data_IF_184401627688
#
_entry.id   IF_184401627688
#
_cell.length_a   1.000
_cell.length_b   1.000
_cell.length_c   1.000
_cell.angle_alpha   90.00
_cell.angle_beta   90.00
_cell.angle_gamma   90.00
#
_symmetry.space_group_name_H-M   'P 1'
#
loop_
_entity.id
_entity.type
_entity.pdbx_description
1 polymer ?
#
# COMPACT_ATOMS: atom_id res chain seq x y z
N UNK A 1 11.11 -29.11 1.38
CA UNK A 1 11.09 -30.07 2.85
C UNK A 1 11.14 -28.56 3.85
N UNK A 2 11.30 -27.52 3.73
CA UNK A 2 11.23 -26.50 4.36
C UNK A 2 9.49 -25.85 5.02
N UNK A 3 8.69 -26.89 4.85
CA UNK A 3 7.20 -26.78 5.33
C UNK A 3 6.92 -26.82 6.43
N UNK A 4 7.67 -27.65 7.71
CA UNK A 4 7.14 -27.87 9.17
C UNK A 4 7.99 -26.93 9.83
N UNK A 5 9.04 -25.65 9.27
CA UNK A 5 9.40 -24.43 10.45
C UNK A 5 8.83 -23.33 9.93
N UNK A 6 7.70 -22.74 10.17
CA UNK A 6 7.21 -21.66 9.76
C UNK A 6 8.45 -20.81 10.32
N UNK A 7 9.54 -19.92 9.04
CA UNK A 7 10.41 -19.04 9.19
C UNK A 7 10.01 -17.58 9.49
N UNK A 8 10.70 -16.94 10.57
CA UNK A 8 10.65 -15.63 10.97
C UNK A 8 10.77 -14.80 9.87
N UNK A 9 10.39 -13.56 9.87
CA UNK A 9 10.02 -12.36 8.76
C UNK A 9 11.04 -12.23 8.67
N UNK A 10 12.26 -12.28 9.51
CA UNK A 10 13.60 -11.34 9.00
C UNK A 10 14.40 -12.46 7.73
N UNK A 11 13.81 -13.89 7.97
CA UNK A 11 14.66 -14.81 7.58
C UNK A 11 13.50 -14.45 6.39
N UNK A 12 12.51 -14.43 5.78
CA UNK A 12 11.29 -14.13 4.62
C UNK A 12 11.54 -13.61 4.05
N UNK A 13 12.36 -12.15 4.45
CA UNK A 13 12.57 -10.70 3.67
C UNK A 13 14.01 -10.84 2.95
N UNK A 14 14.57 -11.72 3.07
CA UNK A 14 15.92 -11.89 2.68
C UNK A 14 16.09 -13.02 1.79
N UNK A 15 15.45 -14.30 1.91
CA UNK A 15 14.91 -15.49 1.15
C UNK A 15 13.78 -16.04 0.32
N UNK A 16 12.96 -15.38 0.39
CA UNK A 16 11.69 -15.95 -0.42
C UNK A 16 11.59 -15.29 -1.83
N UNK A 17 11.26 -16.71 -2.49
CA UNK A 17 12.07 -16.19 -4.33
C UNK A 17 13.18 -16.83 -4.67
N UNK A 18 13.99 -17.15 -3.58
CA UNK A 18 15.86 -16.79 -4.20
C UNK A 18 15.96 -17.86 -2.85
N UNK A 19 15.23 -18.58 -2.68
CA UNK A 19 15.71 -20.29 -1.71
C UNK A 19 17.12 -20.74 -2.00
N UNK A 20 17.33 -21.04 -3.38
CA UNK A 20 18.06 -21.86 -4.12
C UNK A 20 19.49 -20.30 -4.98
N UNK A 21 20.27 -20.46 -5.36
CA UNK A 21 21.15 -19.35 -6.51
C UNK A 21 20.72 -19.99 -7.79
N UNK A 22 20.79 -18.70 -8.57
CA UNK A 22 20.33 -18.85 -9.82
C UNK A 22 20.85 -20.08 -10.60
N UNK A 23 20.04 -21.09 -10.97
CA UNK A 23 20.15 -22.45 -11.65
C UNK A 23 21.13 -22.64 -12.47
N UNK A 24 21.40 -21.36 -13.13
CA UNK A 24 22.11 -21.55 -14.45
C UNK A 24 23.48 -20.89 -14.84
N UNK A 25 23.81 -20.14 -13.40
CA UNK A 25 24.73 -19.37 -12.68
C UNK A 25 25.67 -19.62 -11.80
N UNK A 26 24.95 -19.59 -11.14
CA UNK A 26 25.23 -19.94 -9.17
C UNK A 26 25.23 -18.92 -8.19
N UNK A 27 25.09 -17.81 -9.36
CA UNK A 27 24.32 -16.53 -8.57
C UNK A 27 24.01 -16.51 -7.61
N UNK A 28 24.25 -15.83 -6.12
CA UNK A 28 23.40 -15.50 -4.97
C UNK A 28 22.72 -14.55 -4.99
N UNK A 29 22.97 -13.29 -5.79
CA UNK A 29 22.01 -12.02 -5.61
C UNK A 29 21.01 -12.57 -7.26
N UNK A 30 20.12 -11.79 -6.85
CA UNK A 30 19.10 -11.96 -7.71
C UNK A 30 19.49 -11.14 -9.18
N UNK A 31 19.40 -12.21 -10.11
CA UNK A 31 19.97 -11.66 -11.81
C UNK A 31 18.89 -10.45 -12.15
N UNK A 32 19.52 -9.27 -12.67
CA UNK A 32 18.47 -8.81 -13.40
C UNK A 32 18.42 -9.15 -14.65
N UNK A 33 17.40 -9.13 -15.34
CA UNK A 33 16.90 -9.99 -16.70
C UNK A 33 15.99 -8.77 -17.60
N UNK A 34 17.21 -8.03 -17.80
CA UNK A 34 16.66 -7.16 -18.60
C UNK A 34 16.19 -7.34 -20.35
N UNK A 35 15.26 -7.92 -20.27
CA UNK A 35 14.47 -8.30 -22.04
C UNK A 35 13.32 -8.31 -21.79
N UNK A 36 13.05 -8.54 -22.76
CA UNK A 36 11.37 -8.25 -23.67
C UNK A 36 10.72 -9.36 -23.72
N UNK A 37 11.13 -10.12 -24.46
CA UNK A 37 10.47 -11.38 -24.91
C UNK A 37 11.82 -12.74 -24.17
N UNK A 38 11.23 -13.97 -24.49
CA UNK A 38 11.90 -15.20 -24.23
C UNK A 38 11.45 -16.39 -25.65
N UNK A 39 12.88 -16.95 -25.74
CA UNK A 39 12.24 -17.66 -26.82
C UNK A 39 11.38 -19.09 -26.46
N UNK A 40 10.85 -19.76 -26.85
CA UNK A 40 10.41 -21.23 -27.09
C UNK A 40 11.12 -21.91 -27.58
N UNK A 41 11.19 -23.09 -27.17
CA UNK A 41 11.85 -24.01 -27.53
C UNK A 41 11.09 -24.86 -28.87
N UNK A 42 10.21 -24.65 -29.57
CA UNK A 42 9.28 -25.33 -30.51
C UNK A 42 8.08 -24.61 -30.68
N UNK A 43 7.06 -24.72 -31.48
CA UNK A 43 5.99 -24.05 -31.73
C UNK A 43 4.91 -24.81 -31.23
N UNK A 44 5.08 -25.98 -30.34
CA UNK A 44 3.81 -26.60 -29.78
C UNK A 44 4.45 -25.82 -28.54
N UNK A 45 5.45 -25.95 -27.94
CA UNK A 45 6.05 -25.26 -26.58
C UNK A 45 5.05 -23.65 -26.49
N UNK A 46 5.77 -23.09 -27.50
CA UNK A 46 4.46 -21.78 -27.55
C UNK A 46 3.18 -21.59 -27.77
N UNK A 47 2.33 -22.63 -28.27
CA UNK A 47 1.31 -22.74 -28.11
C UNK A 47 0.68 -23.31 -26.74
N UNK A 48 1.48 -23.84 -26.14
CA UNK A 48 1.20 -24.62 -24.58
C UNK A 48 1.04 -23.53 -23.92
N UNK A 49 2.28 -22.42 -23.83
CA UNK A 49 2.60 -21.40 -23.31
C UNK A 49 1.54 -20.08 -23.05
N UNK A 50 0.59 -20.10 -24.68
CA UNK A 50 0.13 -18.81 -24.69
C UNK A 50 -1.68 -19.60 -24.44
N UNK A 51 -1.68 -21.21 -24.46
CA UNK A 51 -2.87 -21.14 -24.05
C UNK A 51 -2.55 -21.56 -22.59
N UNK A 52 -1.76 -21.36 -21.72
CA UNK A 52 -1.70 -21.82 -19.91
C UNK A 52 -1.55 -23.07 -20.06
N UNK A 53 -1.53 -24.31 -20.34
CA UNK A 53 -0.79 -25.34 -20.06
C UNK A 53 0.41 -25.22 -19.26
N UNK A 54 1.43 -24.68 -20.08
CA UNK A 54 2.51 -24.62 -19.75
C UNK A 54 2.97 -22.94 -19.07
N UNK A 55 3.45 -23.13 -17.71
CA UNK A 55 3.81 -22.12 -16.60
C UNK A 55 4.92 -21.62 -17.46
N UNK A 56 5.78 -20.06 -17.55
CA UNK A 56 6.80 -19.63 -17.95
C UNK A 56 6.56 -18.21 -18.35
N UNK A 57 7.72 -17.66 -18.66
CA UNK A 57 7.91 -16.24 -19.43
C UNK A 57 7.52 -16.34 -20.88
N UNK A 58 6.83 -15.17 -21.35
CA UNK A 58 6.49 -15.39 -22.85
C UNK A 58 7.03 -13.57 -22.89
N UNK A 59 6.68 -12.80 -22.04
CA UNK A 59 6.87 -10.94 -22.28
C UNK A 59 7.36 -10.77 -21.19
N UNK A 60 7.87 -9.46 -21.30
CA UNK A 60 8.35 -9.15 -20.01
C UNK A 60 7.43 -8.24 -19.55
N UNK A 61 6.04 -7.82 -20.03
CA UNK A 61 5.26 -6.64 -19.52
C UNK A 61 4.65 -8.01 -18.59
N UNK A 62 4.15 -8.90 -18.81
CA UNK A 62 3.57 -9.93 -18.31
C UNK A 62 4.18 -11.00 -16.77
N UNK A 63 5.62 -10.69 -17.41
CA UNK A 63 6.46 -11.72 -16.11
C UNK A 63 7.71 -11.42 -16.28
N UNK A 64 8.58 -11.42 -15.61
CA UNK A 64 9.91 -11.50 -15.50
C UNK A 64 10.81 -11.86 -14.58
N UNK A 65 11.90 -12.61 -14.39
CA UNK A 65 12.51 -13.51 -13.53
C UNK A 65 12.57 -12.92 -12.55
N UNK A 66 13.43 -11.66 -12.39
CA UNK A 66 13.50 -10.35 -11.16
C UNK A 66 12.15 -10.24 -10.78
N UNK A 67 11.30 -9.73 -11.37
CA UNK A 67 9.70 -9.10 -10.45
C UNK A 67 9.68 -10.23 -10.11
N UNK A 68 9.11 -11.24 -10.76
CA UNK A 68 8.63 -12.59 -9.98
C UNK A 68 9.31 -13.01 -8.72
N UNK A 69 11.04 -12.49 -7.76
CA UNK A 69 11.08 -13.06 -6.90
C UNK A 69 10.66 -11.89 -5.79
N UNK A 70 10.44 -10.72 -6.52
CA UNK A 70 9.75 -9.46 -5.73
C UNK A 70 8.32 -9.99 -5.01
N UNK A 71 7.73 -9.71 -6.36
CA UNK A 71 6.26 -10.50 -6.23
C UNK A 71 6.20 -11.70 -5.34
N UNK A 72 6.89 -12.84 -5.09
CA UNK A 72 6.79 -14.23 -4.05
C UNK A 72 7.03 -13.52 -3.00
N UNK A 73 8.21 -12.65 -3.11
CA UNK A 73 8.59 -12.00 -1.70
C UNK A 73 7.51 -11.29 -0.51
N UNK A 74 7.13 -10.38 -1.51
CA UNK A 74 5.96 -9.42 -0.71
C UNK A 74 4.92 -10.18 -0.39
N UNK A 75 4.61 -11.23 -1.26
CA UNK A 75 3.48 -12.01 -0.92
C UNK A 75 3.68 -13.15 0.52
N UNK A 76 4.81 -13.59 0.59
CA UNK A 76 5.33 -14.09 1.67
C UNK A 76 5.09 -13.27 3.01
N UNK A 77 5.81 -12.21 2.94
CA UNK A 77 5.61 -11.33 3.93
C UNK A 77 4.34 -11.07 4.35
N UNK A 78 3.38 -10.82 3.52
CA UNK A 78 1.75 -10.41 3.66
C UNK A 78 1.08 -11.15 4.02
N UNK A 79 1.38 -12.57 4.02
CA UNK A 79 0.90 -13.68 4.12
C UNK A 79 -0.30 -14.22 3.27
N UNK A 80 0.15 -13.82 1.95
CA UNK A 80 -0.93 -13.83 0.88
C UNK A 80 -0.45 -15.32 0.34
N UNK A 81 -0.96 -15.48 -0.71
CA UNK A 81 -1.19 -16.49 -2.00
C UNK A 81 -0.39 -16.28 -3.44
N UNK A 82 -0.23 -15.08 -3.78
CA UNK A 82 0.13 -15.17 -4.82
C UNK A 82 0.32 -12.99 -5.05
N UNK A 83 1.61 -12.96 -5.46
CA UNK A 83 1.38 -11.10 -5.85
C UNK A 83 1.86 -10.94 -7.43
N UNK A 84 1.51 -9.41 -7.24
CA UNK A 84 1.62 -8.98 -8.90
C UNK A 84 2.61 -7.33 -8.38
N UNK A 85 3.49 -7.20 -9.45
CA UNK A 85 4.05 -5.80 -9.39
C UNK A 85 3.63 -5.34 -10.55
N UNK A 86 4.08 -3.85 -10.08
CA UNK A 86 3.43 -3.05 -11.34
C UNK A 86 3.90 -1.56 -10.81
N UNK A 87 3.90 -0.90 -11.63
CA UNK A 87 5.00 0.55 -12.57
C UNK A 87 5.12 1.45 -11.46
N UNK A 88 3.50 1.36 -10.51
CA UNK A 88 3.64 2.58 -9.21
C UNK A 88 2.50 1.98 -8.29
N UNK A 89 2.50 2.65 -7.19
CA UNK A 89 1.54 2.42 -6.31
C UNK A 89 0.20 2.74 -6.78
N UNK A 90 0.17 3.93 -7.49
CA UNK A 90 -1.04 4.31 -7.98
C UNK A 90 -1.49 3.66 -8.92
N UNK A 91 -0.80 2.16 -9.93
CA UNK A 91 -1.36 1.76 -10.91
C UNK A 91 -1.78 0.34 -9.81
N UNK A 92 -1.39 -0.25 -9.02
CA UNK A 92 -1.45 -0.84 -8.01
C UNK A 92 -3.04 -0.75 -7.74
N UNK A 93 -3.24 0.14 -6.94
CA UNK A 93 -4.47 0.65 -6.45
C UNK A 93 -5.18 0.58 -7.36
N UNK A 94 -5.22 0.92 -9.22
CA UNK A 94 -6.09 1.39 -10.27
C UNK A 94 -6.33 -0.10 -10.52
N UNK A 95 -5.21 -0.92 -10.65
CA UNK A 95 -5.70 -2.15 -11.26
C UNK A 95 -6.88 -3.21 -10.39
N UNK A 96 -6.05 -2.80 -9.14
CA UNK A 96 -6.98 -3.87 -8.23
C UNK A 96 -8.54 -3.29 -8.34
N UNK A 97 -8.77 -2.07 -8.21
CA UNK A 97 -10.09 -1.83 -8.15
C UNK A 97 -10.88 -1.73 -9.90
N UNK A 98 -9.87 -1.87 -11.37
CA UNK A 98 -10.56 -1.97 -12.40
C UNK A 98 -10.61 -3.23 -12.22
N UNK A 99 -9.96 -4.21 -11.76
CA UNK A 99 -10.79 -5.67 -12.04
C UNK A 99 -11.61 -6.60 -11.96
N UNK A 100 -12.54 -5.80 -10.81
CA UNK A 100 -13.88 -5.85 -10.52
C UNK A 100 -14.64 -4.91 -10.43
N UNK A 101 -14.66 -3.57 -11.36
CA UNK A 101 -15.28 -2.64 -10.99
C UNK A 101 -15.43 -2.04 -12.87
N UNK A 102 -16.90 -1.91 -13.14
CA UNK A 102 -16.81 -1.44 -14.18
C UNK A 102 -18.34 -0.14 -14.30
N UNK A 103 -18.37 0.36 -14.91
CA UNK A 103 -19.24 1.09 -15.52
C UNK A 103 -20.87 0.66 -14.54
N UNK A 104 -21.78 1.53 -13.72
CA UNK A 104 -22.61 0.88 -13.11
C UNK A 104 -22.25 0.32 -11.37
N UNK A 105 -21.44 0.28 -11.45
CA UNK A 105 -20.70 -0.29 -10.14
C UNK A 105 -20.50 1.02 -9.01
N UNK A 106 -20.27 0.55 -7.30
CA UNK A 106 -20.38 1.13 -6.74
C UNK A 106 -18.87 1.23 -5.65
N UNK A 107 -18.07 2.28 -5.22
CA UNK A 107 -17.21 1.82 -4.19
C UNK A 107 -17.43 2.42 -2.57
N UNK A 108 -17.61 1.74 -1.54
CA UNK A 108 -17.36 2.23 -0.68
C UNK A 108 -15.58 2.59 -0.29
N UNK A 109 -15.07 3.86 0.28
CA UNK A 109 -13.82 4.14 0.55
C UNK A 109 -14.29 5.22 2.09
N UNK A 110 -12.55 4.61 2.62
CA UNK A 110 -12.57 5.52 3.90
C UNK A 110 -12.45 7.20 3.10
N UNK A 111 -12.73 7.60 4.33
CA UNK A 111 -12.51 9.56 4.22
C UNK A 111 -11.01 9.57 4.08
N UNK A 112 -10.27 9.13 5.02
CA UNK A 112 -8.69 9.66 4.96
C UNK A 112 -8.00 9.13 4.35
N UNK A 113 -8.16 9.01 2.86
CA UNK A 113 -7.21 8.33 1.78
C UNK A 113 -6.15 9.09 1.52
N UNK A 114 -4.94 8.60 1.41
CA UNK A 114 -4.06 9.53 -0.20
C UNK A 114 -4.75 9.81 -0.88
N UNK A 115 -4.03 11.38 -0.82
CA UNK A 115 -4.82 12.05 -1.82
C UNK A 115 -4.88 11.86 -3.54
N UNK A 116 -4.50 11.31 -3.72
CA UNK A 116 -4.13 10.50 -4.95
C UNK A 116 -5.69 9.44 -5.46
N UNK A 117 -5.75 8.14 -4.06
CA UNK A 117 -6.34 7.17 -4.32
C UNK A 117 -7.94 8.35 -3.86
N UNK A 118 -8.28 9.04 -3.35
CA UNK A 118 -8.95 9.99 -3.33
C UNK A 118 -9.58 10.12 -4.80
N UNK A 119 -8.53 10.98 -5.70
CA UNK A 119 -9.09 11.87 -6.57
C UNK A 119 -9.06 10.84 -7.30
N UNK A 120 -8.87 9.35 -7.48
CA UNK A 120 -8.88 8.27 -8.44
C UNK A 120 -10.38 7.62 -8.32
N UNK A 121 -10.58 7.57 -6.97
CA UNK A 121 -12.12 6.94 -6.79
C UNK A 121 -12.93 7.62 -6.89
N UNK A 122 -12.84 9.16 -6.35
CA UNK A 122 -14.18 10.52 -6.32
C UNK A 122 -14.06 11.29 -8.07
N UNK A 123 -12.88 11.14 -8.66
CA UNK A 123 -12.89 11.79 -9.99
C UNK A 123 -12.58 10.96 -11.32
N UNK A 124 -11.71 10.12 -11.24
CA UNK A 124 -11.18 9.19 -12.66
C UNK A 124 -12.19 8.21 -12.55
N UNK A 125 -12.73 7.69 -11.66
CA UNK A 125 -13.07 6.16 -11.97
C UNK A 125 -15.05 7.01 -11.75
N UNK A 126 -15.15 7.91 -11.01
CA UNK A 126 -16.62 8.90 -11.29
C UNK A 126 -16.71 9.13 -12.89
N UNK A 127 -15.80 9.50 -13.69
CA UNK A 127 -15.99 9.89 -15.20
C UNK A 127 -16.05 8.60 -15.74
N UNK A 128 -15.22 7.40 -15.35
CA UNK A 128 -15.82 6.24 -15.67
C UNK A 128 -17.25 5.28 -15.84
N UNK A 129 -18.33 6.23 -15.45
CA UNK A 129 -19.23 5.32 -14.53
C UNK A 129 -19.70 4.56 -13.31
N UNK A 130 -18.24 4.53 -12.44
CA UNK A 130 -18.18 3.89 -11.37
C UNK A 130 -18.55 5.47 -9.90
N UNK A 131 -19.21 4.36 -9.44
CA UNK A 131 -19.91 6.11 -8.39
C UNK A 131 -19.02 5.13 -7.07
N UNK A 132 -19.28 6.30 -5.88
CA UNK A 132 -18.82 6.07 -4.57
C UNK A 132 -19.16 6.75 -3.50
N UNK A 133 -18.98 5.84 -2.71
CA UNK A 133 -19.16 6.37 -1.21
C UNK A 133 -18.14 6.73 -0.19
N UNK A 134 -17.39 7.99 0.22
CA UNK A 134 -16.96 8.50 1.23
C UNK A 134 -17.11 8.39 2.50
N UNK A 135 -17.25 7.63 3.23
CA UNK A 135 -17.12 7.47 5.19
C UNK A 135 -16.29 7.70 5.98
N UNK A 136 -16.12 7.54 6.78
CA UNK A 136 -15.24 7.39 8.17
C UNK A 136 -15.74 5.67 7.83
N UNK A 137 -14.87 4.76 7.95
CA UNK A 137 -14.71 3.21 7.98
C UNK A 137 -14.76 2.65 9.81
N UNK A 138 -14.62 3.75 10.24
CA UNK A 138 -14.53 3.08 11.78
C UNK A 138 -16.02 3.50 12.07
N UNK A 139 -17.13 4.27 11.77
CA UNK A 139 -17.83 4.66 12.17
C UNK A 139 -18.92 3.19 11.63
N UNK A 140 -18.77 2.07 12.39
CA UNK A 140 -19.50 0.85 11.39
C UNK A 140 -20.82 1.04 10.76
N UNK A 141 -21.70 1.36 11.77
CA UNK A 141 -22.97 2.30 10.90
C UNK A 141 -23.11 2.86 9.94
N UNK A 142 -22.12 3.93 9.97
CA UNK A 142 -22.04 4.51 8.69
C UNK A 142 -21.55 4.03 7.41
N UNK A 143 -20.44 3.10 7.44
CA UNK A 143 -19.84 2.08 6.70
C UNK A 143 -21.24 0.88 6.00
N UNK A 144 -21.90 0.44 7.02
CA UNK A 144 -22.86 -0.51 6.56
C UNK A 144 -23.94 0.66 5.75
N UNK A 145 -24.67 2.03 6.48
CA UNK A 145 -25.60 2.30 5.33
C UNK A 145 -24.78 2.71 4.10
N UNK A 146 -23.81 3.04 3.63
CA UNK A 146 -23.14 3.33 2.21
C UNK A 146 -23.45 2.19 1.72
N UNK A 147 -23.22 1.04 2.14
CA UNK A 147 -22.83 -0.51 1.34
C UNK A 147 -24.64 -0.10 0.63
N UNK A 148 -24.65 -0.39 -0.62
CA UNK A 148 -25.83 -0.34 -1.84
C UNK A 148 -26.13 -1.86 -2.53
N UNK A 149 -26.91 -1.92 -3.71
CA UNK A 149 -26.70 -3.58 -4.22
C UNK A 149 -25.97 -3.54 -5.23
N UNK A 150 -25.33 -2.34 -5.72
CA UNK A 150 -24.49 -2.08 -6.76
C UNK A 150 -23.26 -2.16 -5.52
N UNK A 151 -22.65 -1.95 -4.49
CA UNK A 151 -21.50 -2.10 -4.01
C UNK A 151 -20.81 -3.39 -4.18
N UNK A 152 -19.85 -3.26 -4.67
CA UNK A 152 -18.33 -4.17 -5.13
C UNK A 152 -17.39 -4.09 -4.40
N UNK A 153 -16.60 -3.39 -3.01
CA UNK A 153 -15.61 -3.46 -2.86
C UNK A 153 -15.69 -2.29 -1.33
N UNK A 154 -14.76 -2.23 -0.89
CA UNK A 154 -14.83 -1.79 0.10
C UNK A 154 -13.27 -0.91 0.39
N UNK A 155 -13.02 -0.26 0.63
CA UNK A 155 -11.17 0.56 0.28
C UNK A 155 -10.81 1.23 1.37
N UNK A 156 -9.81 0.52 1.57
CA UNK A 156 -9.29 1.31 2.70
C UNK A 156 -7.83 1.24 3.19
N UNK A 157 -7.04 2.00 4.06
CA UNK A 157 -5.61 2.23 4.02
C UNK A 157 -5.27 1.94 5.91
N UNK A 158 -4.48 1.08 5.94
CA UNK A 158 -3.87 0.26 7.19
C UNK A 158 -3.77 1.70 8.18
N UNK A 159 -3.32 2.80 7.88
CA UNK A 159 -2.81 4.42 8.35
C UNK A 159 -3.51 5.49 7.68
N UNK A 160 -4.26 6.41 8.12
CA UNK A 160 -4.58 7.03 6.98
C UNK A 160 -3.43 7.94 6.76
N UNK A 161 -3.64 9.43 5.84
CA UNK A 161 -2.49 10.36 5.32
C UNK A 161 -3.86 11.83 5.42
N UNK A 162 -3.23 12.75 6.44
CA UNK A 162 -1.55 12.52 6.73
C UNK A 162 -1.87 12.14 8.30
N UNK A 163 -2.59 12.05 8.91
CA UNK A 163 -2.50 12.03 10.16
C UNK A 163 -2.48 10.72 11.05
N UNK A 164 -1.89 10.02 10.22
CA UNK A 164 -2.33 8.41 10.83
C UNK A 164 -2.84 7.89 11.76
N UNK A 165 -4.25 8.32 11.60
CA UNK A 165 -5.81 7.63 12.03
C UNK A 165 -5.37 5.85 11.67
N UNK A 166 -5.48 5.02 12.83
CA UNK A 166 -5.83 3.40 12.57
C UNK A 166 -7.49 3.18 12.17
N UNK A 167 -6.98 2.49 11.22
CA UNK A 167 -8.51 1.82 10.26
C UNK A 167 -8.83 0.39 10.95
N UNK A 168 -9.99 0.31 11.94
CA UNK A 168 -10.35 -1.08 12.61
C UNK A 168 -10.88 -2.24 11.13
N UNK A 169 -9.77 -2.84 11.26
CA UNK A 169 -9.64 -3.46 10.02
C UNK A 169 -10.90 -4.97 10.34
N UNK A 170 -10.54 -5.44 11.74
CA UNK A 170 -11.28 -6.64 11.89
C UNK A 170 -13.40 -6.08 11.44
N UNK A 171 -13.27 -4.95 11.94
CA UNK A 171 -14.69 -4.20 12.05
C UNK A 171 -15.14 -4.26 10.38
N UNK A 172 -14.34 -3.66 10.05
CA UNK A 172 -14.63 -3.10 8.22
C UNK A 172 -14.94 -4.20 7.14
N UNK A 173 -13.77 -5.49 8.26
CA UNK A 173 -13.77 -6.93 7.24
C UNK A 173 -15.32 -7.44 7.52
N UNK A 174 -15.87 -7.67 8.48
CA UNK A 174 -16.57 -7.94 8.90
C UNK A 174 -18.37 -7.38 8.31
N UNK A 175 -18.53 -6.45 8.49
CA UNK A 175 -19.50 -5.52 7.88
C UNK A 175 -19.13 -6.00 6.09
N UNK A 176 -18.20 -5.71 5.32
CA UNK A 176 -17.94 -5.58 3.96
C UNK A 176 -18.57 -7.29 3.86
N UNK A 177 -18.06 -8.69 4.29
CA UNK A 177 -17.90 -10.18 3.91
C UNK A 177 -19.73 -10.37 4.30
N UNK A 178 -20.33 -9.83 5.65
CA UNK A 178 -21.31 -9.70 5.32
C UNK A 178 -22.18 -9.49 4.73
N UNK A 179 -22.20 -8.46 3.61
CA UNK A 179 -22.95 -8.26 2.64
C UNK A 179 -22.08 -8.79 1.14
N UNK A 180 -21.27 -9.70 1.37
CA UNK A 180 -20.76 -10.40 0.42
C UNK A 180 -19.52 -9.48 -0.89
N UNK A 181 -19.20 -8.88 -0.49
CA UNK A 181 -18.20 -7.96 -0.80
C UNK A 181 -16.38 -7.87 -0.49
N UNK A 182 -15.84 -7.62 -1.26
CA UNK A 182 -14.40 -7.80 -0.19
C UNK A 182 -13.77 -6.49 -0.02
N UNK A 183 -12.58 -6.92 0.63
CA UNK A 183 -12.23 -6.12 1.18
C UNK A 183 -10.78 -5.76 0.68
N UNK A 184 -10.47 -4.49 0.51
CA UNK A 184 -8.90 -3.90 0.06
C UNK A 184 -8.42 -3.05 0.55
N UNK A 185 -7.15 -3.33 1.18
CA UNK A 185 -6.33 -2.48 2.15
C UNK A 185 -5.13 -2.09 1.26
N UNK A 186 -5.19 -0.90 1.54
CA UNK A 186 -3.33 -0.29 1.02
C UNK A 186 -2.36 -0.72 2.27
N UNK A 187 -1.74 -0.82 2.30
CA UNK A 187 -0.63 -1.11 3.63
C UNK A 187 0.63 -0.25 3.43
N UNK A 188 0.91 -0.08 3.15
CA UNK A 188 1.93 1.08 2.14
C UNK A 188 2.55 1.49 3.51
N UNK A 189 1.65 2.06 4.72
CA UNK A 189 2.26 3.22 5.58
C UNK A 189 2.35 1.78 6.90
N UNK A 190 1.88 0.75 6.88
CA UNK A 190 2.00 -0.63 7.78
C UNK A 190 3.31 -1.16 7.56
N UNK A 191 2.96 -1.36 6.70
CA UNK A 191 4.41 -2.18 5.97
C UNK A 191 3.58 -3.96 6.43
N UNK A 192 4.11 -5.01 6.07
CA UNK A 192 4.24 -6.14 6.17
C UNK A 192 4.63 -6.58 7.33
N UNK A 193 5.75 -5.91 8.01
CA UNK A 193 6.87 -5.96 8.86
C UNK A 193 5.51 -5.70 10.11
N UNK A 194 5.06 -4.47 10.23
CA UNK A 194 4.24 -4.12 11.08
C UNK A 194 2.75 -4.76 11.49
N UNK A 195 2.32 -4.98 10.56
CA UNK A 195 0.86 -5.49 10.33
C UNK A 195 0.87 -6.32 9.27
N UNK A 196 -0.35 -7.16 9.18
CA UNK A 196 -0.30 -8.30 7.68
C UNK A 196 -2.48 -8.19 8.53
N UNK A 197 -2.77 -7.27 6.97
CA UNK A 197 -4.07 -6.69 6.93
C UNK A 197 -4.83 -7.99 6.80
N UNK A 198 -4.18 -9.30 5.94
CA UNK A 198 -4.75 -10.52 5.63
C UNK A 198 -5.43 -11.09 6.89
N UNK A 199 -4.28 -10.86 7.71
CA UNK A 199 -4.88 -11.82 9.07
C UNK A 199 -6.16 -10.96 9.80
N UNK A 200 -6.75 -9.89 9.13
CA UNK A 200 -7.68 -9.11 10.09
C UNK A 200 -8.89 -8.74 8.94
N UNK A 201 -8.59 -9.69 7.93
CA UNK A 201 -9.68 -10.39 7.46
C UNK A 201 -10.17 -9.11 5.76
N UNK A 202 -8.53 -8.70 5.37
CA UNK A 202 -8.25 -7.84 4.44
C UNK A 202 -8.52 -9.13 3.08
N UNK A 203 -8.73 -8.92 2.01
CA UNK A 203 -8.63 -9.93 0.63
C UNK A 203 -7.83 -9.98 -0.25
N UNK A 204 -7.58 -8.57 -0.43
CA UNK A 204 -6.45 -7.60 -1.33
C UNK A 204 -5.61 -6.84 -0.66
N UNK A 205 -4.55 -6.90 -0.41
CA UNK A 205 -4.10 -5.94 -0.02
C UNK A 205 -2.46 -5.02 -1.44
N UNK A 206 -2.77 -3.94 -1.02
CA UNK A 206 -2.02 -3.13 -2.05
C UNK A 206 -0.82 -2.11 -1.72
N UNK A 207 0.41 -2.24 -2.08
CA UNK A 207 0.95 -1.45 -1.70
C UNK A 207 1.78 -0.18 -2.45
N UNK A 208 2.34 0.95 -2.31
CA UNK A 208 2.89 1.76 -3.02
C UNK A 208 4.58 1.27 -2.60
N UNK A 209 5.19 0.27 -3.46
CA UNK A 209 6.47 -0.08 -2.99
C UNK A 209 7.84 1.24 -3.02
N UNK A 210 7.33 2.35 -3.37
CA UNK A 210 8.10 3.24 -3.73
C UNK A 210 8.46 3.80 -2.13
N UNK A 211 7.82 3.52 -1.21
CA UNK A 211 7.71 3.95 0.03
C UNK A 211 8.73 3.32 0.86
N UNK A 212 8.01 2.60 2.38
CA UNK A 212 8.69 1.86 2.79
C UNK A 212 9.41 0.55 1.85
N UNK A 213 9.23 -0.21 1.00
CA UNK A 213 9.65 -1.04 0.89
C UNK A 213 11.46 -0.61 0.20
N UNK A 214 11.12 0.22 -0.55
CA UNK A 214 12.09 0.93 -1.30
C UNK A 214 13.05 1.44 -0.45
N UNK A 215 12.38 2.58 0.52
CA UNK A 215 13.01 3.33 1.52
C UNK A 215 14.17 4.08 0.92
N UNK A 216 14.34 4.30 -0.17
CA UNK A 216 15.35 5.20 -0.59
C UNK A 216 14.72 6.61 -1.67
N UNK A 217 13.42 6.36 -1.62
CA UNK A 217 13.09 7.37 -2.73
C UNK A 217 13.82 7.28 -4.50
N UNK A 218 14.32 6.50 -4.21
CA UNK A 218 14.76 5.80 -5.86
C UNK A 218 14.07 5.10 -6.49
N UNK A 219 12.84 4.65 -6.77
CA UNK A 219 12.19 3.77 -7.19
C UNK A 219 11.07 3.57 -7.08
N UNK A 220 10.03 3.92 -8.60
CA UNK A 220 9.02 3.65 -8.27
C UNK A 220 8.53 1.81 -8.32
N UNK A 221 7.65 2.16 -7.60
CA UNK A 221 6.95 0.52 -7.60
C UNK A 221 5.85 0.48 -7.18
N UNK A 222 5.03 -0.15 -7.57
CA UNK A 222 3.40 -0.97 -6.48
C UNK A 222 3.98 -2.52 -6.92
N UNK A 223 2.64 -3.17 -6.00
CA UNK A 223 2.48 -4.10 -6.00
C UNK A 223 0.85 -4.66 -5.42
N UNK A 224 -0.05 -5.98 -5.60
CA UNK A 224 -1.28 -6.40 -5.40
C UNK A 224 -0.68 -7.62 -4.56
N UNK A 225 -1.11 -8.14 -3.76
CA UNK A 225 -1.12 -9.59 -3.01
C UNK A 225 -2.55 -9.46 -2.72
N UNK A 226 -2.37 -11.11 -2.91
CA UNK A 226 -4.17 -11.61 -3.29
C UNK A 226 -3.78 -12.20 -2.57
N UNK A 227 -4.92 -12.28 -1.02
CA UNK A 227 -5.16 -12.82 0.23
C UNK A 227 -5.71 -14.30 -0.01
N UNK A 228 -5.72 -14.77 -1.23
CA UNK A 228 -6.62 -15.84 -1.59
C UNK A 228 -8.05 -16.33 -0.65
N UNK A 229 -8.70 -15.43 0.28
CA UNK A 229 -9.53 -15.54 1.20
C UNK A 229 -11.06 -15.30 0.22
N UNK A 230 -11.38 -14.71 -0.57
CA UNK A 230 -12.35 -14.45 -0.86
C UNK A 230 -13.29 -15.42 -2.32
N UNK A 231 -14.04 -15.84 -1.52
CA UNK A 231 -14.78 -16.68 -2.61
C UNK A 231 -15.80 -15.93 -3.82
N UNK A 232 -15.11 -15.79 -4.66
CA UNK A 232 -15.60 -14.98 -6.18
C UNK A 232 -16.56 -15.80 -6.35
N UNK A 233 -16.78 -17.07 -6.46
CA UNK A 233 -17.52 -18.33 -7.18
C UNK A 233 -18.94 -18.10 -6.63
N UNK A 234 -19.05 -17.88 -5.50
CA UNK A 234 -20.34 -17.65 -4.37
C UNK A 234 -20.72 -16.03 -4.75
N UNK A 235 -20.61 -15.13 -5.59
CA UNK A 235 -21.27 -13.99 -6.08
C UNK A 235 -21.06 -13.58 -7.67
N UNK A 236 -21.13 -14.79 -8.34
CA UNK A 236 -20.81 -14.58 -9.47
C UNK A 236 -21.24 -13.55 -10.55
N UNK A 237 -22.49 -13.08 -10.14
CA UNK A 237 -23.36 -11.97 -11.10
C UNK A 237 -22.37 -10.89 -10.59
N UNK A 238 -21.85 -10.88 -9.42
CA UNK A 238 -21.23 -9.48 -8.61
C UNK A 238 -20.26 -9.70 -9.19
N UNK A 239 -19.56 -10.35 -9.24
CA UNK A 239 -18.16 -10.41 -9.78
C UNK A 239 -17.69 -11.29 -11.48
N UNK A 240 -18.15 -11.34 -11.97
CA UNK A 240 -18.50 -11.70 -13.51
C UNK A 240 -17.11 -12.19 -13.97
N UNK A 241 -16.14 -10.69 -13.77
CA UNK A 241 -14.62 -10.96 -14.50
C UNK A 241 -13.78 -12.05 -13.76
N UNK A 242 -13.98 -12.51 -12.63
CA UNK A 242 -13.73 -13.64 -11.86
C UNK A 242 -14.47 -15.03 -11.93
N UNK A 243 -15.94 -15.16 -12.02
CA UNK A 243 -16.73 -16.09 -11.99
C UNK A 243 -17.11 -16.55 -12.79
N UNK A 244 -17.50 -16.12 -13.88
CA UNK A 244 -18.36 -16.61 -15.21
C UNK A 244 -17.02 -16.35 -16.63
N UNK A 245 -17.54 -17.12 -17.35
CA UNK A 245 -16.61 -17.28 -18.78
C UNK A 245 -16.04 -15.80 -19.21
N UNK A 246 -14.40 -16.05 -19.50
CA UNK A 246 -13.88 -14.73 -20.17
C UNK A 246 -13.59 -15.15 -21.57
N UNK A 247 -14.67 -14.21 -22.50
CA UNK A 247 -14.40 -13.90 -23.87
C UNK A 247 -12.72 -13.77 -24.69
N UNK A 248 -11.92 -13.26 -23.92
CA UNK A 248 -10.69 -13.07 -24.32
C UNK A 248 -9.82 -14.10 -24.21
N UNK A 249 -10.65 -14.94 -22.91
CA UNK A 249 -9.77 -16.01 -22.82
C UNK A 249 -10.34 -17.45 -23.32
N UNK A 250 -11.31 -17.76 -24.39
CA UNK A 250 -12.05 -18.79 -24.56
C UNK A 250 -12.39 -19.43 -23.71
N UNK A 251 -13.38 -17.91 -22.86
CA UNK A 251 -14.34 -19.05 -21.74
C UNK A 251 -13.94 -19.25 -20.70
N UNK A 252 -12.51 -19.05 -20.63
CA UNK A 252 -12.06 -19.11 -18.97
C UNK A 252 -12.53 -18.85 -18.41
N UNK A 253 -12.77 -19.27 -16.66
CA UNK A 253 -13.33 -18.70 -15.57
C UNK A 253 -11.88 -18.42 -14.67
N UNK A 254 -11.18 -17.54 -14.54
CA UNK A 254 -10.43 -16.99 -13.78
C UNK A 254 -10.05 -17.67 -12.37
N UNK A 255 -11.37 -17.83 -11.53
CA UNK A 255 -11.49 -18.40 -10.57
C UNK A 255 -11.56 -19.37 -10.00
N UNK A 256 -11.63 -20.48 -11.72
CA UNK A 256 -11.48 -21.90 -11.71
C UNK A 256 -10.17 -22.03 -11.96
N UNK A 257 -9.54 -22.10 -13.57
CA UNK A 257 -8.22 -22.27 -13.48
C UNK A 257 -6.95 -21.48 -12.95
N UNK A 258 -7.36 -20.21 -11.89
CA UNK A 258 -6.12 -19.76 -10.85
C UNK A 258 -6.63 -19.90 -9.40
N UNK A 259 -8.03 -20.64 -9.34
CA UNK A 259 -8.56 -21.03 -7.74
C UNK A 259 -7.90 -19.55 -6.96
N UNK A 260 -7.06 -19.91 -5.70
CA UNK A 260 -6.96 -18.92 -4.63
C UNK A 260 -5.93 -17.38 -5.41
N UNK A 261 -5.48 -17.65 -6.53
CA UNK A 261 -4.47 -16.63 -7.31
C UNK A 261 -5.47 -15.95 -8.02
N UNK A 262 -6.95 -16.45 -8.42
CA UNK A 262 -7.79 -15.69 -9.28
C UNK A 262 -7.74 -14.04 -10.19
N UNK A 263 -7.74 -13.36 -8.35
CA UNK A 263 -7.43 -11.85 -8.33
C UNK A 263 -6.17 -11.17 -9.28
N UNK A 264 -4.96 -11.75 -8.72
CA UNK A 264 -3.48 -11.35 -9.50
C UNK A 264 -3.81 -11.86 -10.66
N UNK A 265 -4.48 -12.99 -11.23
CA UNK A 265 -4.11 -13.91 -12.52
C UNK A 265 -4.38 -12.76 -13.18
N UNK A 266 -5.82 -12.78 -13.14
CA UNK A 266 -6.71 -12.63 -14.15
C UNK A 266 -6.43 -10.30 -14.34
N UNK A 267 -5.71 -10.03 -13.22
CA UNK A 267 -5.02 -8.44 -13.57
C UNK A 267 -3.88 -8.68 -14.35
N UNK A 268 -2.81 -9.87 -14.35
CA UNK A 268 -1.81 -9.81 -15.28
C UNK A 268 -2.31 -10.15 -16.43
N UNK A 269 -3.26 -11.01 -16.67
CA UNK A 269 -3.86 -11.45 -18.18
C UNK A 269 -4.51 -10.43 -18.60
N UNK A 270 -5.01 -10.17 -18.18
CA UNK A 270 -6.13 -8.92 -18.92
C UNK A 270 -5.88 -7.33 -18.55
N UNK A 271 -5.74 -6.88 -17.38
CA UNK A 271 -5.66 -5.48 -17.23
C UNK A 271 -4.60 -4.73 -17.04
N UNK A 272 -2.86 -5.83 -16.90
CA UNK A 272 -1.93 -5.23 -17.25
C UNK A 272 -1.62 -5.59 -18.52
N UNK A 273 -1.76 -6.68 -18.75
CA UNK A 273 -1.22 -7.01 -20.69
C UNK A 273 -1.81 -5.94 -21.56
N UNK A 274 -2.89 -5.50 -20.91
CA UNK A 274 -3.65 -4.41 -22.23
C UNK A 274 -3.46 -3.07 -21.64
N UNK A 275 -3.19 -2.59 -20.71
CA UNK A 275 -2.94 -1.40 -20.39
C UNK A 275 -1.57 -0.69 -19.85
N UNK A 276 -0.78 -1.70 -19.68
CA UNK A 276 0.76 -1.99 -20.00
C UNK A 276 1.69 -1.31 -18.42
N UNK A 277 1.00 -1.01 -17.18
CA UNK A 277 1.53 -0.77 -16.30
C UNK A 277 2.48 -1.65 -15.95
N UNK A 278 3.81 -2.00 -16.90
CA UNK A 278 4.93 -3.25 -16.36
C UNK A 278 6.13 -2.39 -15.25
N UNK A 279 6.42 -3.00 -14.12
CA UNK A 279 6.96 -2.30 -13.41
C UNK A 279 9.16 -2.77 -14.36
N UNK A 280 9.83 -2.14 -14.28
CA UNK A 280 11.11 -2.41 -14.61
C UNK A 280 12.12 -3.33 -14.09
N UNK A 281 12.59 -4.05 -14.41
CA UNK A 281 13.25 -5.08 -13.70
C UNK A 281 14.58 -4.63 -12.99
N UNK A 282 15.08 -3.32 -13.38
CA UNK A 282 15.70 -3.06 -12.19
C UNK A 282 14.92 -2.16 -10.96
N UNK A 283 13.86 -1.67 -11.30
CA UNK A 283 13.04 -1.33 -10.18
C UNK A 283 12.91 -2.41 -8.85
N UNK A 284 12.62 -3.71 -9.86
CA UNK A 284 12.15 -4.42 -9.04
C UNK A 284 13.34 -4.92 -8.39
N UNK A 285 14.62 -5.03 -9.02
CA UNK A 285 16.00 -5.45 -8.21
C UNK A 285 16.06 -4.08 -7.27
N UNK A 286 15.65 -3.41 -7.07
CA UNK A 286 15.73 -1.81 -6.39
C UNK A 286 14.98 -1.98 -5.19
N UNK A 287 14.11 -2.77 -5.35
CA UNK A 287 12.81 -2.53 -4.31
C UNK A 287 13.26 -4.09 -3.82
N UNK A 288 13.93 -4.83 -4.49
CA UNK A 288 14.11 -6.47 -3.23
C UNK A 288 15.52 -5.87 -2.71
N UNK A 289 16.16 -5.15 -2.88
CA UNK A 289 17.31 -5.07 -2.28
C UNK A 289 16.75 -3.85 -0.86
N UNK A 290 15.51 -3.03 -0.61
CA UNK A 290 15.16 -2.19 -0.12
C UNK A 290 14.20 -3.46 0.69
N UNK A 291 13.68 -3.88 0.38
CA UNK A 291 12.95 -4.86 1.20
C UNK A 291 13.76 -6.30 2.41
N UNK A 292 14.82 -6.30 1.63
CA UNK A 292 16.11 -6.65 2.57
C UNK A 292 16.28 -6.78 4.14
N UNK A 293 16.08 -5.13 3.78
CA UNK A 293 16.47 -4.67 5.33
C UNK A 293 15.10 -4.05 5.72
N UNK A 294 14.13 -4.08 5.23
CA UNK A 294 12.72 -3.72 5.80
C UNK A 294 12.72 -3.49 7.00
N UNK A 295 12.57 -4.46 7.81
CA UNK A 295 12.63 -4.89 9.41
C UNK A 295 13.08 -3.69 10.12
N UNK A 296 14.65 -4.32 9.75
CA UNK A 296 15.61 -3.27 10.30
C UNK A 296 15.35 -1.86 10.52
N UNK A 297 14.90 -1.47 8.97
CA UNK A 297 14.79 0.21 8.57
C UNK A 297 13.68 0.51 9.67
N UNK A 298 12.11 -0.14 9.18
CA UNK A 298 10.95 0.41 10.00
C UNK A 298 11.07 0.16 11.15
N UNK A 299 12.21 -0.48 12.37
CA UNK A 299 12.19 -0.79 13.50
C UNK A 299 12.47 0.46 14.13
N UNK A 300 13.67 1.27 13.17
CA UNK A 300 14.28 2.32 13.75
C UNK A 300 13.41 3.74 13.09
N UNK A 301 12.59 3.17 12.46
CA UNK A 301 11.73 4.52 11.74
C UNK A 301 11.06 5.38 13.02
N UNK A 302 10.47 3.80 13.61
CA UNK A 302 9.19 3.58 14.91
C UNK A 302 9.86 4.32 16.08
N UNK A 303 11.01 3.26 16.20
CA UNK A 303 11.88 4.00 17.50
C UNK A 303 12.08 5.53 17.72
N UNK A 304 12.51 5.79 16.47
CA UNK A 304 12.93 7.56 16.23
C UNK A 304 11.61 8.44 16.30
N UNK A 305 10.40 7.98 15.87
CA UNK A 305 9.01 8.59 15.54
C UNK A 305 8.68 8.79 17.15
N UNK A 306 8.18 7.76 17.87
CA UNK A 306 8.20 7.58 19.21
C UNK A 306 8.89 8.71 20.29
N UNK A 307 10.07 9.05 20.13
CA UNK A 307 10.63 9.93 20.70
C UNK A 307 10.27 11.07 20.03
N UNK A 308 10.01 11.14 18.59
CA UNK A 308 9.99 12.86 18.11
C UNK A 308 8.40 12.96 18.71
N UNK A 309 7.66 12.22 18.52
CA UNK A 309 6.16 12.45 19.39
C UNK A 309 6.01 12.74 20.83
N UNK A 310 6.69 12.10 21.46
CA UNK A 310 7.06 12.75 22.46
C UNK A 310 7.69 13.82 23.07
N UNK A 311 8.58 14.39 22.23
CA UNK A 311 8.75 15.83 22.08
C UNK A 311 8.35 17.07 21.83
N UNK A 312 7.46 16.76 20.58
CA UNK A 312 6.92 17.52 20.64
C UNK A 312 4.97 17.70 21.45
N UNK A 313 4.96 16.48 21.88
CA UNK A 313 3.65 16.45 23.00
C UNK A 313 4.03 17.23 24.27
N UNK A 314 5.31 17.87 24.29
CA UNK A 314 5.44 18.23 25.74
C UNK A 314 6.11 19.68 25.38
N UNK A 315 6.08 20.19 23.72
CA UNK A 315 6.79 20.92 23.52
C UNK A 315 5.79 23.07 23.41
N UNK A 316 5.96 23.65 24.38
CA UNK A 316 5.35 24.87 24.14
C UNK A 316 4.70 25.51 23.16
N UNK A 317 5.54 25.05 22.16
CA UNK A 317 5.09 25.71 20.70
C UNK A 317 4.32 24.63 19.75
N UNK A 318 3.94 23.94 20.62
CA UNK A 318 3.24 22.82 19.72
C UNK A 318 1.66 22.78 20.30
N UNK A 319 0.52 23.15 19.58
CA UNK A 319 -0.81 22.82 19.84
C UNK A 319 -1.32 21.26 19.64
N UNK A 320 -1.25 20.57 18.85
CA UNK A 320 -1.62 19.65 19.03
C UNK A 320 -0.64 17.92 18.35
N UNK A 321 -0.64 17.08 18.51
CA UNK A 321 0.27 16.05 17.70
C UNK A 321 -0.57 14.91 17.33
N UNK A 322 -0.97 14.55 16.56
CA UNK A 322 -1.95 13.51 15.47
C UNK A 322 -1.20 12.29 15.99
N UNK A 323 -0.94 11.97 16.51
CA UNK A 323 -0.22 10.14 16.84
C UNK A 323 -0.91 9.45 17.58
N UNK A 324 -1.52 8.19 17.33
CA UNK A 324 -2.55 6.93 18.05
C UNK A 324 -1.70 6.21 19.41
N UNK A 325 -0.40 6.53 18.97
CA UNK A 325 0.78 6.04 20.35
C UNK A 325 -0.06 7.14 21.46
N UNK A 326 -0.13 8.07 21.77
CA UNK A 326 -1.08 9.03 22.53
C UNK A 326 -2.51 8.98 23.25
N UNK A 327 -2.42 8.54 24.69
CA UNK A 327 -3.65 7.99 25.49
C UNK A 327 -4.83 8.89 24.92
N UNK A 328 -4.95 9.88 24.55
CA UNK A 328 -5.89 10.82 24.24
C UNK A 328 -6.02 11.05 22.93
N UNK A 329 -5.85 10.26 22.09
CA UNK A 329 -5.99 10.39 20.60
C UNK A 329 -7.34 9.12 20.87
N UNK A 330 -8.51 9.26 19.51
CA UNK A 330 -9.49 8.41 19.53
C UNK A 330 -9.34 7.20 18.97
N UNK A 331 -8.31 6.89 18.40
CA UNK A 331 -7.77 5.69 17.86
C UNK A 331 -6.37 5.18 18.46
N UNK A 332 -6.46 5.63 19.99
CA UNK A 332 -5.71 4.64 20.68
C UNK A 332 -5.64 3.18 21.02
N UNK A 333 -6.64 2.85 21.23
CA UNK A 333 -7.58 1.49 21.44
C UNK A 333 -7.19 0.62 20.36
N UNK A 334 -7.40 1.58 19.31
CA UNK A 334 -7.19 0.71 17.88
C UNK A 334 -5.52 0.40 17.31
N UNK A 335 -4.79 1.07 18.04
CA UNK A 335 -3.38 1.09 17.60
C UNK A 335 -2.58 0.35 18.55
N UNK A 336 -3.62 0.55 19.74
CA UNK A 336 -2.63 -0.85 20.52
C UNK A 336 -2.79 -2.66 19.94
N UNK A 337 -4.22 -2.27 19.40
CA UNK A 337 -5.23 -4.00 19.27
C UNK A 337 -4.11 -3.62 17.61
N UNK A 338 -3.92 -3.44 16.79
CA UNK A 338 -3.12 -3.64 15.23
C UNK A 338 -1.82 -3.47 15.20
N UNK A 339 -1.26 -2.51 16.41
CA UNK A 339 0.09 -2.16 16.28
C UNK A 339 1.46 -2.27 17.98
N UNK A 340 1.05 -3.93 18.17
CA UNK A 340 1.53 -3.84 19.17
C UNK A 340 2.96 -3.77 19.51
N UNK A 341 3.69 -3.86 18.73
CA UNK A 341 5.32 -2.74 18.36
C UNK A 341 5.24 -1.84 17.77
N UNK A 342 4.27 -1.11 17.88
CA UNK A 342 4.36 0.68 17.23
C UNK A 342 4.00 0.93 15.95
N UNK A 343 3.84 1.88 15.87
CA UNK A 343 4.11 2.25 14.07
C UNK A 343 3.84 3.81 13.96
N UNK A 344 3.31 4.29 13.01
CA UNK A 344 3.16 5.53 12.63
C UNK A 344 4.20 6.27 12.44
N UNK A 345 5.26 6.33 11.76
CA UNK A 345 6.36 6.91 11.56
C UNK A 345 5.88 8.13 10.55
N UNK A 346 5.15 8.34 9.61
CA UNK A 346 4.59 9.17 9.33
C UNK A 346 3.62 9.73 10.28
N UNK A 347 3.15 11.15 10.53
CA UNK A 347 2.17 11.42 11.10
C UNK A 347 1.99 13.26 11.18
N UNK A 348 1.13 13.84 11.81
CA UNK A 348 0.79 15.47 11.84
C UNK A 348 1.17 16.14 13.26
N UNK A 349 1.07 17.03 13.16
CA UNK A 349 1.43 18.48 14.66
C UNK A 349 0.93 19.48 14.26
N UNK A 350 0.27 19.87 14.94
CA UNK A 350 -0.36 21.79 14.90
C UNK A 350 0.62 22.41 15.68
N UNK A 351 1.12 23.37 14.61
CA UNK A 351 1.99 24.51 15.69
C UNK A 351 1.48 25.49 16.46
N UNK A 352 1.35 26.18 16.78
CA UNK A 352 0.85 27.16 17.65
C UNK A 352 1.30 28.66 16.56
N UNK A 353 -0.17 29.26 16.59
CA UNK A 353 -0.30 29.90 15.05
C UNK A 353 -0.77 29.53 13.40
N UNK A 354 -0.31 30.40 12.24
CA UNK A 354 -1.16 29.80 10.98
C UNK A 354 0.08 29.80 10.48
N UNK A 355 -0.33 29.31 9.33
CA UNK A 355 0.19 29.21 7.70
C UNK A 355 2.11 30.14 7.94
N UNK A 356 1.79 31.41 8.70
CA UNK A 356 3.49 31.59 8.59
C UNK A 356 4.02 30.89 9.25
N UNK A 357 4.08 30.76 10.49
CA UNK A 357 4.34 30.13 11.51
C UNK A 357 5.24 28.92 11.12
N UNK A 358 4.08 28.22 10.73
CA UNK A 358 4.18 26.84 9.85
C UNK A 358 5.17 26.81 9.07
N UNK A 359 4.99 27.65 7.85
CA UNK A 359 6.55 27.84 6.97
C UNK A 359 7.72 28.42 7.33
N UNK A 360 7.69 29.07 8.46
CA UNK A 360 8.61 29.61 8.94
C UNK A 360 9.21 28.54 9.89
N UNK A 361 8.80 27.32 10.24
CA UNK A 361 9.17 26.54 11.05
C UNK A 361 9.85 25.34 10.47
N UNK A 362 8.43 25.23 9.45
CA UNK A 362 9.67 23.98 8.29
C UNK A 362 10.73 24.60 7.12
N UNK A 363 10.90 25.89 7.11
CA UNK A 363 12.28 26.94 6.45
C UNK A 363 13.37 27.03 6.83
N UNK A 364 13.31 27.03 8.19
CA UNK A 364 14.46 26.58 9.38
C UNK A 364 14.66 25.03 9.44
N UNK A 365 14.09 24.30 9.38
CA UNK A 365 14.82 23.22 9.12
C UNK A 365 16.20 22.52 8.03
N UNK A 366 16.76 21.56 8.84
CA UNK A 366 18.32 21.68 8.20
C UNK A 366 18.65 20.51 7.80
N UNK A 367 18.04 18.98 8.31
CA UNK A 367 17.99 17.75 8.12
C UNK A 367 16.70 17.56 7.44
N UNK A 368 15.67 17.91 7.48
CA UNK A 368 14.37 17.43 7.58
C UNK A 368 14.47 18.40 5.82
N UNK A 369 14.20 17.29 4.58
CA UNK A 369 13.84 17.51 3.13
C UNK A 369 12.26 18.51 2.87
N UNK A 370 12.31 19.39 2.47
CA UNK A 370 10.59 19.58 1.87
C UNK A 370 10.85 19.00 0.88
N UNK A 371 9.66 18.36 0.52
CA UNK A 371 9.32 17.07 -0.99
C UNK A 371 7.99 16.36 -0.04
N UNK A 372 7.52 15.80 -2.13
CA UNK A 372 6.23 15.56 -1.47
C UNK A 372 6.35 14.04 -1.60
N UNK A 373 7.05 13.21 -0.73
CA UNK A 373 7.51 11.84 -0.44
C UNK A 373 7.35 11.65 1.16
N UNK A 374 7.29 10.55 1.28
CA UNK A 374 7.33 9.96 2.90
C UNK A 374 8.05 8.14 2.88
N UNK A 375 8.20 8.42 3.85
CA UNK A 375 9.07 6.76 4.26
C UNK A 375 10.48 6.78 3.88
N UNK A 376 11.06 7.55 3.20
CA UNK A 376 12.41 7.80 3.13
C UNK A 376 13.30 7.52 4.38
N UNK A 377 14.59 7.19 4.29
CA UNK A 377 15.50 6.93 5.48
C UNK A 377 15.92 8.10 5.76
N UNK A 378 15.72 9.51 5.12
CA UNK A 378 16.37 10.83 5.54
C UNK A 378 14.77 11.23 6.20
N UNK A 379 14.53 11.97 6.85
CA UNK A 379 13.34 12.59 7.34
C UNK A 379 13.02 13.59 6.87
N UNK A 380 11.64 13.74 6.57
CA UNK A 380 10.85 14.56 5.75
C UNK A 380 10.50 15.27 5.89
N UNK A 381 9.57 16.31 5.42
CA UNK A 381 8.42 17.06 6.19
C UNK A 381 7.72 18.05 4.87
N UNK A 382 6.47 18.14 5.13
CA UNK A 382 5.68 18.80 4.12
C UNK A 382 4.89 20.01 4.74
N UNK A 383 3.68 20.48 4.61
CA UNK A 383 2.84 21.53 4.78
C UNK A 383 0.97 21.12 3.85
N UNK A 384 0.79 19.64 4.39
CA UNK A 384 -0.63 19.57 3.48
C UNK A 384 -1.45 20.05 2.83
N UNK A 385 -2.07 21.62 3.86
CA UNK A 385 -3.11 22.38 3.25
C UNK A 385 -2.89 23.13 2.49
N UNK A 386 -1.52 23.33 1.99
CA UNK A 386 -0.93 24.13 0.68
C UNK A 386 0.09 23.57 -0.22
N UNK A 387 -0.34 22.34 -0.02
CA UNK A 387 1.07 20.99 -1.01
C UNK A 387 0.15 19.70 -1.50
N UNK A 388 0.26 18.57 -0.90
CA UNK A 388 -0.39 17.55 -0.74
C UNK A 388 -1.86 17.58 -0.63
N UNK A 389 -2.97 17.89 0.41
CA UNK A 389 -3.90 18.26 0.65
C UNK A 389 -4.48 19.45 -0.26
N UNK A 390 -4.30 20.52 -1.08
CA UNK A 390 -4.26 21.73 -1.67
C UNK A 390 -5.77 22.12 -2.59
N UNK A 391 -6.05 20.15 -3.17
CA UNK A 391 -7.28 20.57 -3.72
C UNK A 391 -8.23 20.18 -3.56
N UNK A 392 -8.37 19.74 -2.44
CA UNK A 392 -9.38 20.08 -1.05
C UNK A 392 -10.18 20.95 -0.70
N UNK A 393 -11.39 20.95 -0.68
CA UNK A 393 -12.21 22.05 -0.16
C UNK A 393 -11.96 22.54 1.25
N UNK A 394 -12.57 23.72 1.90
CA UNK A 394 -12.09 23.82 3.06
C UNK A 394 -12.95 23.14 3.98
N UNK A 395 -14.13 22.43 4.17
CA UNK A 395 -15.12 21.68 4.27
C UNK A 395 -14.03 20.10 4.41
N UNK A 396 -13.70 19.87 3.27
CA UNK A 396 -12.78 18.35 3.64
C UNK A 396 -11.90 18.42 4.32
N UNK A 397 -11.02 19.40 4.12
CA UNK A 397 -9.79 19.61 5.00
C UNK A 397 -10.07 19.36 6.45
N UNK A 398 -11.13 20.38 6.77
CA UNK A 398 -11.71 20.33 8.28
C UNK A 398 -12.15 19.00 8.70
N UNK A 399 -12.38 18.39 7.72
CA UNK A 399 -13.02 17.03 7.78
C UNK A 399 -11.83 16.08 8.21
N UNK A 400 -11.15 16.04 7.39
CA UNK A 400 -9.46 15.44 8.00
C UNK A 400 -8.63 16.04 8.74
N UNK A 401 -9.39 16.49 9.97
CA UNK A 401 -8.25 17.44 10.34
C UNK A 401 -6.89 17.96 10.31
N UNK A 402 -7.31 18.68 9.32
CA UNK A 402 -5.82 19.22 8.80
C UNK A 402 -6.05 20.76 8.90
N UNK A 403 -5.42 21.62 9.57
CA UNK A 403 -5.56 23.04 9.42
C UNK A 403 -4.51 23.67 9.15
N UNK A 404 -4.74 25.08 8.65
CA UNK A 404 -3.09 25.86 8.31
C UNK A 404 -2.02 26.10 8.67
N UNK A 405 -1.98 25.47 10.51
CA UNK A 405 -1.02 24.78 11.51
C UNK A 405 -0.66 23.73 11.32
N UNK A 406 -1.20 22.95 10.79
CA UNK A 406 -1.20 21.68 9.85
C UNK A 406 0.34 21.29 9.39
N UNK A 407 1.17 20.27 10.01
CA UNK A 407 2.99 20.01 9.59
C UNK A 407 2.73 18.64 9.86
N UNK A 408 3.09 17.65 8.61
CA UNK A 408 3.44 16.51 8.29
C UNK A 408 4.93 16.13 8.43
N UNK A 409 5.31 15.02 9.05
CA UNK A 409 6.71 14.53 9.45
C UNK A 409 6.75 13.22 8.67
N UNK A 410 7.78 12.91 8.03
CA UNK A 410 7.91 11.91 7.64
C UNK A 410 9.26 11.29 8.79
N UNK A 411 9.69 10.71 9.62
CA UNK A 411 10.72 10.11 10.39
C UNK A 411 11.75 9.57 9.75
N UNK A 412 12.85 10.21 9.15
CA UNK A 412 13.81 8.66 8.90
C UNK A 412 14.57 7.63 10.06
N UNK A 413 15.56 7.68 9.64
CA UNK A 413 16.80 6.26 10.64
C UNK A 413 17.59 7.15 10.91
N UNK A 414 18.16 8.68 10.97
CA UNK A 414 19.43 9.16 11.64
C UNK A 414 19.49 9.09 12.87
N UNK A 415 20.56 9.78 13.61
CA UNK A 415 20.60 9.81 15.19
C UNK A 415 19.31 10.69 15.63
N UNK A 416 18.80 10.19 16.51
CA UNK A 416 17.63 10.51 17.47
C UNK A 416 17.97 12.39 17.92
N UNK A 417 18.77 12.17 18.25
CA UNK A 417 19.43 13.48 18.83
C UNK A 417 19.48 14.42 17.43
N UNK A 418 20.33 14.36 16.93
CA UNK A 418 20.16 14.72 15.49
C UNK A 418 18.76 15.55 14.95
N UNK A 419 17.74 14.99 14.98
CA UNK A 419 16.55 14.89 14.54
C UNK A 419 15.63 16.09 15.40
N UNK A 420 16.10 15.59 17.04
CA UNK A 420 15.55 16.65 18.03
C UNK A 420 16.19 17.68 17.96
N UNK A 421 17.40 17.64 17.95
CA UNK A 421 18.02 18.79 17.38
C UNK A 421 17.95 20.17 16.48
N UNK A 422 17.44 19.57 15.54
CA UNK A 422 16.54 20.33 14.48
C UNK A 422 15.57 20.53 14.63
N UNK A 423 14.56 19.89 15.22
CA UNK A 423 13.46 20.33 15.07
C UNK A 423 13.74 21.37 16.21
N UNK A 424 14.47 21.07 17.51
CA UNK A 424 14.54 22.46 18.38
C UNK A 424 15.39 24.34 17.83
N UNK A 425 15.79 23.56 17.10
CA UNK A 425 16.45 25.09 16.32
C UNK A 425 15.07 25.30 15.44
N UNK A 426 14.38 24.57 14.78
CA UNK A 426 13.56 25.48 13.87
C UNK A 426 12.46 26.29 14.98
N UNK A 427 12.34 25.56 15.46
CA UNK A 427 11.12 26.39 17.15
C UNK A 427 11.46 27.17 17.65
N UNK A 428 13.16 27.57 17.85
CA UNK A 428 13.46 28.71 18.09
C UNK A 428 13.50 29.69 17.41
N UNK A 429 13.24 29.64 16.15
CA UNK A 429 13.17 30.67 15.02
C UNK A 429 11.82 31.37 15.35
N UNK A 430 10.53 30.97 15.72
CA UNK A 430 9.38 31.04 15.26
C UNK A 430 8.85 31.71 16.96
#
# INVERSE_FOLDING_TARGET
AMSENKLHFETLQVHVGQEQADPTTDARAVPIYQTTSYVFHNSQHAADRFALKDAGNIYGRLTNPTQGVFEDRVAALEGGVAGLAVASGAAAVTYALQNILGPGDHIVAADNLYGGSFNLITHTLAAQGISNSIVNVNDLEALEKAIKPNTKVVYAETFGNPNSDVTDLDGVAEIAHRHGIPFIVDNTFGTPYLIRPIEHGADIVVHSATKFIGGHGSSLGGIIVDGGTFDWKAFPDKFPTLAKPDPSYHGAIFADVAGKAAFVTRIRAVVLRDTGAAISPFNSFLLLQGLETLSLRVERHVENALKVVGFLAHHPKVAKVNHPSLPEHPDHALYQKYFPNGGGSIFTFEIKGGVEQAWKFIDSLKIFSLLANVADVKSLVIHPATTTHSQMTPEELEQQHITPSTIRLSIGIEHIDDIIDDLKQAFDKI
#
